data_IF_609436796234
#
_entry.id   IF_609436796234
#
_cell.length_a   1.000
_cell.length_b   1.000
_cell.length_c   1.000
_cell.angle_alpha   90.00
_cell.angle_beta   90.00
_cell.angle_gamma   90.00
#
_symmetry.space_group_name_H-M   'P 1'
#
loop_
_entity.id
_entity.type
_entity.pdbx_description
1 polymer ?
#
# COMPACT_ATOMS: atom_id res chain seq x y z
N UNK A 1 12.98 23.03 20.16
CA UNK A 1 11.72 22.30 19.60
C UNK A 1 12.33 20.79 19.89
N UNK A 2 11.23 19.47 20.35
CA UNK A 2 11.45 18.59 20.19
C UNK A 2 11.79 17.71 18.86
N UNK A 3 12.62 17.26 18.59
CA UNK A 3 13.18 16.24 17.49
C UNK A 3 12.56 14.79 17.71
N UNK A 4 11.67 14.25 16.84
CA UNK A 4 10.94 13.06 16.90
C UNK A 4 11.54 12.01 15.22
N UNK A 5 11.34 10.68 16.06
CA UNK A 5 11.57 9.96 14.92
C UNK A 5 11.55 8.28 15.39
N UNK A 6 11.04 7.82 14.72
CA UNK A 6 10.59 6.08 14.98
C UNK A 6 10.05 5.82 13.60
N UNK A 7 9.54 4.45 13.97
CA UNK A 7 9.37 3.33 12.90
C UNK A 7 8.30 2.55 13.38
N UNK A 8 7.25 2.96 12.48
CA UNK A 8 5.98 2.15 12.59
C UNK A 8 5.96 0.16 12.16
N UNK A 9 5.65 -0.43 12.69
CA UNK A 9 5.71 -2.03 12.29
C UNK A 9 4.97 -2.72 12.38
N UNK A 10 3.96 -2.98 11.31
CA UNK A 10 2.42 -3.68 11.22
C UNK A 10 3.15 -5.27 10.88
N UNK A 11 2.00 -6.61 11.48
CA UNK A 11 2.20 -7.35 10.73
C UNK A 11 0.45 -7.46 10.94
N UNK A 12 0.41 -8.53 9.93
CA UNK A 12 -1.05 -9.25 9.93
C UNK A 12 -1.35 -10.40 9.23
N UNK A 13 -1.99 -11.38 9.75
CA UNK A 13 -2.17 -12.50 9.43
C UNK A 13 -3.59 -13.25 9.37
N UNK A 14 -3.98 -13.52 8.08
CA UNK A 14 -5.44 -14.26 7.99
C UNK A 14 -4.96 -15.55 7.44
N UNK A 15 -6.07 -16.96 7.82
CA UNK A 15 -5.37 -18.12 7.78
C UNK A 15 -6.77 -18.33 7.23
N UNK A 16 -8.19 -18.01 7.51
CA UNK A 16 -9.15 -19.23 7.15
C UNK A 16 -9.51 -19.34 5.91
N UNK A 17 -8.69 -19.32 4.63
CA UNK A 17 -8.94 -19.85 3.79
C UNK A 17 -7.84 -19.67 3.08
N UNK A 18 -6.17 -20.22 3.78
CA UNK A 18 -5.30 -19.97 3.17
C UNK A 18 -4.48 -19.00 4.21
N UNK A 19 -2.95 -19.06 3.74
CA UNK A 19 -2.45 -18.21 4.61
C UNK A 19 -1.70 -16.96 3.64
N UNK A 20 -2.10 -15.81 4.56
CA UNK A 20 -1.96 -14.44 3.70
C UNK A 20 -1.52 -13.66 5.36
N UNK A 21 -0.02 -13.16 4.60
CA UNK A 21 0.55 -12.21 5.54
C UNK A 21 0.81 -10.97 4.92
N UNK A 22 0.93 -9.69 5.69
CA UNK A 22 1.36 -8.80 5.55
C UNK A 22 2.33 -8.09 6.83
N UNK A 23 3.37 -7.57 5.98
CA UNK A 23 4.67 -7.27 6.99
C UNK A 23 5.03 -5.90 6.28
N UNK A 24 4.91 -4.67 6.93
CA UNK A 24 5.04 -3.46 6.97
C UNK A 24 6.15 -2.96 7.71
N UNK A 25 7.20 -1.82 7.57
CA UNK A 25 7.73 -1.36 7.84
C UNK A 25 7.73 0.09 7.99
N UNK A 26 7.32 0.91 8.34
CA UNK A 26 7.50 2.84 7.85
C UNK A 26 8.31 3.90 8.69
N UNK A 27 9.61 3.92 8.14
CA UNK A 27 10.29 4.61 9.18
C UNK A 27 9.40 5.97 9.31
N UNK A 28 9.71 6.62 10.19
CA UNK A 28 8.97 7.87 10.52
C UNK A 28 9.76 9.22 10.99
N UNK A 29 9.93 10.40 10.56
CA UNK A 29 11.02 11.53 10.93
C UNK A 29 12.21 11.68 10.20
N UNK A 30 12.87 12.29 10.12
CA UNK A 30 12.88 13.29 11.50
C UNK A 30 11.90 14.54 11.39
N UNK A 31 11.15 14.94 12.44
CA UNK A 31 10.24 15.48 12.39
C UNK A 31 10.59 16.98 13.64
N UNK A 32 10.30 17.76 13.44
CA UNK A 32 10.39 18.59 14.51
C UNK A 32 8.97 19.05 14.96
N UNK A 33 8.88 19.10 16.47
CA UNK A 33 7.53 19.13 17.04
C UNK A 33 7.77 20.43 17.81
N UNK A 34 7.28 22.07 17.60
CA UNK A 34 6.96 22.93 17.93
C UNK A 34 6.56 22.94 19.60
N UNK A 35 6.63 23.00 20.59
CA UNK A 35 6.26 23.11 21.82
C UNK A 35 5.49 24.64 22.23
N UNK A 36 4.18 25.39 22.14
CA UNK A 36 3.43 26.60 22.77
C UNK A 36 3.25 26.21 23.53
N UNK A 37 4.04 26.64 24.63
CA UNK A 37 3.62 26.75 26.20
C UNK A 37 2.47 27.63 26.55
N UNK A 38 1.29 27.00 26.66
CA UNK A 38 0.23 28.01 26.94
C UNK A 38 0.65 28.84 28.38
N UNK A 39 1.14 29.78 28.40
CA UNK A 39 1.02 30.68 29.65
C UNK A 39 -0.51 31.23 30.00
N UNK A 40 -1.01 30.50 30.53
CA UNK A 40 -2.50 30.69 31.03
C UNK A 40 -2.13 31.44 32.45
N UNK A 41 -2.30 32.68 32.67
CA UNK A 41 -1.95 33.15 34.39
C UNK A 41 -3.01 32.30 35.32
N UNK A 42 -2.51 31.78 36.03
CA UNK A 42 -2.65 31.65 37.45
C UNK A 42 -2.02 30.61 38.05
N UNK A 43 -1.69 29.48 37.82
CA UNK A 43 -1.34 28.49 38.51
C UNK A 43 0.27 28.01 38.32
N UNK A 44 0.79 28.07 39.40
CA UNK A 44 2.46 27.40 39.84
C UNK A 44 3.31 26.86 39.06
N UNK A 45 4.25 27.49 38.34
CA UNK A 45 4.89 27.79 37.20
C UNK A 45 6.12 27.01 37.10
N UNK A 46 5.78 25.29 38.17
CA UNK A 46 6.51 24.00 38.32
C UNK A 46 5.89 22.60 37.41
N UNK A 47 4.53 22.73 37.00
CA UNK A 47 4.35 22.08 36.57
C UNK A 47 3.49 21.78 35.71
N UNK A 48 3.47 22.32 35.18
CA UNK A 48 2.72 23.23 33.25
C UNK A 48 3.26 22.83 32.14
N UNK A 49 4.96 22.62 32.64
CA UNK A 49 5.40 22.26 31.36
C UNK A 49 5.50 20.75 30.71
N UNK A 50 5.63 19.53 31.68
CA UNK A 50 5.00 18.08 30.83
C UNK A 50 4.13 18.31 30.33
N UNK A 51 2.95 18.33 30.46
CA UNK A 51 1.65 18.53 29.89
C UNK A 51 1.44 18.44 28.26
N UNK A 52 1.90 20.21 28.66
CA UNK A 52 1.63 20.74 26.93
C UNK A 52 2.80 20.23 26.26
N UNK A 53 3.87 19.88 26.50
CA UNK A 53 4.54 18.55 25.74
C UNK A 53 4.70 17.36 25.34
N UNK A 54 3.65 16.82 26.27
CA UNK A 54 3.02 15.80 26.24
C UNK A 54 2.11 15.40 24.92
N UNK A 55 1.44 16.29 25.10
CA UNK A 55 0.27 16.79 24.21
C UNK A 55 0.68 17.10 23.18
N UNK A 56 1.68 17.73 22.65
CA UNK A 56 2.39 17.80 21.35
C UNK A 56 2.88 17.28 20.66
N UNK A 57 3.16 15.78 21.33
CA UNK A 57 4.11 14.04 21.10
C UNK A 57 2.54 13.60 20.64
N UNK A 58 1.59 13.41 21.57
CA UNK A 58 0.56 12.86 20.97
C UNK A 58 -0.10 12.91 20.09
N UNK A 59 -0.30 14.50 19.64
CA UNK A 59 -1.20 15.02 18.46
C UNK A 59 0.34 14.71 17.20
N UNK A 60 1.26 14.68 16.98
CA UNK A 60 2.66 14.07 15.87
C UNK A 60 2.13 12.93 16.01
N UNK A 61 2.08 12.25 16.97
CA UNK A 61 2.04 10.63 16.94
C UNK A 61 0.68 9.93 16.22
N UNK A 62 -0.23 10.62 16.29
CA UNK A 62 -1.70 10.47 15.69
C UNK A 62 -1.79 11.14 14.23
N UNK A 63 -0.83 12.05 14.09
CA UNK A 63 -0.66 12.82 12.60
C UNK A 63 0.29 11.61 12.01
N UNK A 64 0.87 11.00 12.20
CA UNK A 64 1.85 9.88 11.63
C UNK A 64 0.90 9.03 11.69
N UNK A 65 0.06 8.44 12.43
CA UNK A 65 -0.23 7.11 12.33
C UNK A 65 -1.62 7.40 11.55
N UNK A 66 -2.19 8.42 11.33
CA UNK A 66 -3.72 8.72 10.43
C UNK A 66 -3.44 8.72 8.86
N UNK A 67 -1.95 10.19 8.85
CA UNK A 67 -1.53 10.60 7.88
C UNK A 67 -0.73 9.51 6.78
N UNK A 68 0.47 9.25 7.25
CA UNK A 68 1.66 8.62 7.10
C UNK A 68 1.49 7.26 6.70
N UNK A 69 0.63 6.49 7.78
CA UNK A 69 0.75 4.66 8.10
C UNK A 69 -0.82 4.77 7.49
N UNK A 70 -2.19 5.04 8.05
CA UNK A 70 -3.15 4.38 7.90
C UNK A 70 -3.60 4.88 6.10
N UNK A 71 -3.16 6.32 5.76
CA UNK A 71 -3.93 6.78 4.78
C UNK A 71 -2.53 5.92 2.93
N UNK A 72 -1.71 5.97 3.61
CA UNK A 72 -0.68 5.40 2.85
C UNK A 72 -1.21 3.62 2.40
N UNK A 73 -1.44 3.07 3.40
CA UNK A 73 -1.79 1.71 3.34
C UNK A 73 -3.04 1.20 2.78
N UNK A 74 -3.84 2.11 2.76
CA UNK A 74 -5.21 2.22 2.19
C UNK A 74 -5.43 2.79 0.79
N UNK A 75 -4.21 3.52 0.42
CA UNK A 75 -3.82 3.58 -1.01
C UNK A 75 -3.22 2.58 -2.12
N UNK A 76 -2.34 1.84 -0.94
CA UNK A 76 -1.45 0.56 -1.37
C UNK A 76 -2.54 -0.04 -1.97
N UNK A 77 -3.26 -0.78 -0.91
CA UNK A 77 -4.27 -1.62 -1.19
C UNK A 77 -5.18 -1.39 -2.48
N UNK A 78 -5.68 -0.66 -2.56
CA UNK A 78 -6.60 0.04 -3.62
C UNK A 78 -5.58 -0.10 -5.00
N UNK A 79 -4.46 0.30 -5.09
CA UNK A 79 -3.54 0.22 -6.54
C UNK A 79 -3.34 -1.34 -6.26
N UNK A 80 -3.02 -1.86 -5.40
CA UNK A 80 -2.85 -3.46 -4.99
C UNK A 80 -4.36 -4.17 -6.52
N UNK A 81 -5.14 -3.96 -5.83
CA UNK A 81 -6.25 -4.60 -6.18
C UNK A 81 -6.82 -4.01 -7.38
N UNK A 82 -6.56 -2.72 -8.10
CA UNK A 82 -6.99 -2.44 -9.09
C UNK A 82 -6.15 -2.29 -10.18
N UNK A 83 -4.78 -2.60 -9.84
CA UNK A 83 -3.54 -2.61 -11.12
C UNK A 83 -2.80 -3.39 -11.03
N UNK A 84 -2.46 -4.00 -9.82
CA UNK A 84 -1.33 -5.11 -10.07
C UNK A 84 -1.47 -6.33 -9.84
N UNK A 85 -2.55 -6.52 -9.31
CA UNK A 85 -3.00 -8.43 -9.32
C UNK A 85 -3.98 -8.43 -10.75
N UNK A 86 -4.20 -7.64 -11.42
CA UNK A 86 -4.76 -7.49 -12.45
C UNK A 86 -3.65 -7.98 -14.12
N UNK A 87 -3.00 -7.53 -13.93
CA UNK A 87 -1.18 -7.27 -14.50
C UNK A 87 -0.78 -8.99 -14.02
N UNK A 88 -0.57 -9.32 -12.83
CA UNK A 88 -0.16 -11.12 -13.03
C UNK A 88 -1.73 -11.84 -13.39
N UNK A 89 -2.96 -11.40 -13.29
CA UNK A 89 -3.52 -12.22 -14.08
C UNK A 89 -5.31 -11.35 -14.16
N UNK A 90 -5.36 -11.50 -15.39
CA UNK A 90 -6.75 -10.75 -15.83
C UNK A 90 -7.76 -11.56 -15.33
N UNK A 91 -8.91 -10.81 -14.89
CA UNK A 91 -9.83 -11.50 -14.23
C UNK A 91 -10.85 -12.26 -15.80
N UNK A 92 -11.07 -11.40 -16.75
CA UNK A 92 -11.30 -11.90 -18.52
C UNK A 92 -9.83 -11.82 -19.16
N UNK A 93 -9.70 -12.93 -20.26
CA UNK A 93 -9.04 -12.66 -21.30
C UNK A 93 -9.47 -10.82 -22.18
N UNK A 94 -8.34 -11.01 -22.53
CA UNK A 94 -8.35 -9.27 -23.70
C UNK A 94 -10.07 -8.97 -24.40
N UNK A 95 -10.17 -10.48 -24.78
CA UNK A 95 -11.50 -10.17 -26.00
C UNK A 95 -13.10 -10.56 -24.71
N UNK A 96 -12.75 -10.55 -23.60
CA UNK A 96 -13.24 -10.09 -22.70
C UNK A 96 -14.87 -11.52 -22.75
N UNK A 97 -14.34 -12.06 -23.39
CA UNK A 97 -15.06 -13.65 -23.70
C UNK A 97 -14.57 -14.84 -22.65
N UNK A 98 -15.45 -15.65 -21.76
CA UNK A 98 -14.80 -17.00 -21.27
C UNK A 98 -13.62 -17.66 -22.45
N UNK A 99 -13.04 -18.41 -21.70
CA UNK A 99 -12.14 -19.07 -23.02
C UNK A 99 -13.12 -20.14 -23.56
N UNK A 100 -13.14 -20.95 -24.89
CA UNK A 100 -13.53 -21.61 -25.78
C UNK A 100 -12.70 -22.73 -25.65
N UNK A 101 -13.01 -23.80 -24.80
CA UNK A 101 -12.03 -24.43 -24.70
C UNK A 101 -12.17 -25.59 -25.58
N UNK A 102 -13.62 -25.68 -25.90
CA UNK A 102 -13.94 -26.84 -27.71
C UNK A 102 -13.35 -26.22 -28.57
N UNK A 103 -13.15 -24.74 -29.44
CA UNK A 103 -11.90 -24.20 -29.79
C UNK A 103 -10.78 -24.73 -29.44
N UNK A 104 -9.75 -24.35 -28.53
CA UNK A 104 -8.56 -24.31 -28.05
C UNK A 104 -7.97 -25.49 -28.73
N UNK A 105 -8.24 -27.10 -28.46
CA UNK A 105 -8.12 -28.16 -29.63
C UNK A 105 -8.04 -28.21 -31.14
N UNK A 106 -8.79 -27.22 -31.94
CA UNK A 106 -9.15 -27.05 -32.93
C UNK A 106 -8.93 -25.61 -33.86
N UNK A 107 -7.99 -25.67 -34.78
CA UNK A 107 -7.66 -25.00 -36.05
C UNK A 107 -7.65 -23.41 -35.62
N UNK A 108 -6.82 -22.72 -34.96
CA UNK A 108 -7.02 -21.23 -34.48
C UNK A 108 -5.63 -20.88 -36.21
N UNK A 109 -7.03 -20.37 -37.01
CA UNK A 109 -5.93 -20.15 -38.06
C UNK A 109 -4.25 -19.53 -38.65
N UNK A 110 -4.51 -18.59 -37.37
CA UNK A 110 -3.35 -17.81 -36.53
C UNK A 110 -2.27 -18.70 -36.76
N UNK A 111 -2.08 -20.17 -36.61
CA UNK A 111 -1.50 -21.05 -36.03
C UNK A 111 -1.06 -21.41 -37.81
N UNK A 112 -1.93 -21.99 -38.85
CA UNK A 112 -1.69 -22.34 -40.44
C UNK A 112 -1.00 -20.94 -40.70
N UNK A 113 -1.83 -19.45 -40.74
CA UNK A 113 -0.61 -18.72 -40.88
C UNK A 113 0.44 -18.29 -41.04
N UNK A 114 0.79 -18.30 -39.34
CA UNK A 114 2.12 -18.30 -39.37
C UNK A 114 3.47 -19.10 -39.71
N UNK A 115 2.51 -20.90 -40.00
CA UNK A 115 3.37 -21.81 -40.83
C UNK A 115 3.64 -21.50 -41.71
N UNK A 116 2.57 -21.30 -42.52
CA UNK A 116 2.45 -21.18 -44.56
C UNK A 116 3.41 -19.86 -44.31
N UNK A 117 3.17 -18.80 -43.69
CA UNK A 117 4.44 -17.65 -43.77
C UNK A 117 5.93 -18.02 -43.77
N UNK A 118 6.27 -18.92 -42.86
CA UNK A 118 7.77 -19.22 -42.81
C UNK A 118 7.98 -20.35 -43.92
N UNK A 119 7.46 -21.09 -44.50
CA UNK A 119 7.43 -21.92 -45.57
C UNK A 119 7.87 -21.18 -46.95
N UNK A 120 6.73 -20.10 -47.14
CA UNK A 120 7.20 -19.40 -48.00
C UNK A 120 8.24 -18.19 -48.35
N UNK A 121 9.10 -18.63 -47.12
CA UNK A 121 10.36 -17.33 -46.96
C UNK A 121 11.23 -18.05 -47.16
N UNK A 122 11.68 -19.89 -47.46
CA UNK A 122 12.98 -20.80 -46.96
C UNK A 122 12.24 -21.21 -48.72
N UNK A 123 11.56 -21.21 -49.82
CA UNK A 123 11.90 -21.09 -50.68
C UNK A 123 12.55 -20.12 -51.95
#
# INVERSE_FOLDING_TARGET
>A
GLIMEGTVDLVAHAFENGNVQLRSSVPLGPSAVKVEVRSGAGSSAESALPEDTAQAVLDQIRKWEDEEVSSKLGKMYDSVDSGMLKTLRRVMPVTRTKMDWRNLGGQHRLMEEAVSARRSTES
#
